data_IF_774076355473
#
_entry.id   IF_774076355473
#
_cell.length_a   1.000
_cell.length_b   1.000
_cell.length_c   1.000
_cell.angle_alpha   90.00
_cell.angle_beta   90.00
_cell.angle_gamma   90.00
#
_symmetry.space_group_name_H-M   'P 1'
#
loop_
_entity.id
_entity.type
_entity.pdbx_description
1 polymer ?
#
# COMPACT_ATOMS: atom_id res chain seq x y z
N UNK A 1 -13.13 -24.21 -21.85
CA UNK A 1 -12.83 -23.03 -20.89
C UNK A 1 -12.42 -23.20 -20.12
N UNK A 2 -13.01 -24.19 -19.01
CA UNK A 2 -12.32 -24.61 -17.60
C UNK A 2 -12.47 -23.21 -16.74
N UNK A 3 -13.33 -22.84 -17.18
CA UNK A 3 -13.32 -21.15 -15.97
C UNK A 3 -14.76 -21.63 -14.88
N UNK A 4 -13.87 -21.16 -13.81
CA UNK A 4 -15.08 -21.89 -12.63
C UNK A 4 -16.02 -20.44 -12.29
N UNK A 5 -17.47 -21.06 -12.21
CA UNK A 5 -18.36 -19.72 -11.10
C UNK A 5 -17.59 -18.89 -10.53
N UNK A 6 -16.78 -19.05 -9.40
CA UNK A 6 -15.93 -18.22 -8.97
C UNK A 6 -14.91 -17.52 -9.54
N UNK A 7 -14.07 -17.81 -10.45
CA UNK A 7 -13.86 -17.18 -11.62
C UNK A 7 -14.40 -15.90 -12.30
N UNK A 8 -15.57 -16.28 -12.91
CA UNK A 8 -16.33 -15.78 -13.23
C UNK A 8 -17.12 -14.35 -12.32
N UNK A 9 -17.62 -14.87 -11.52
CA UNK A 9 -17.97 -13.93 -10.52
C UNK A 9 -17.00 -12.66 -10.22
N UNK A 10 -15.43 -12.93 -10.11
CA UNK A 10 -14.64 -12.20 -9.56
C UNK A 10 -14.36 -11.39 -10.90
N UNK A 11 -14.45 -12.05 -12.05
CA UNK A 11 -14.40 -11.71 -13.35
C UNK A 11 -15.54 -10.01 -13.55
N UNK A 12 -16.58 -10.91 -13.61
CA UNK A 12 -17.56 -9.29 -13.07
C UNK A 12 -17.70 -8.67 -12.53
N UNK A 13 -17.19 -8.73 -11.36
CA UNK A 13 -17.04 -7.52 -9.87
C UNK A 13 -18.58 -8.22 -9.27
N UNK A 14 -18.80 -9.22 -9.23
CA UNK A 14 -19.72 -9.97 -8.67
C UNK A 14 -19.57 -10.04 -6.55
N UNK A 15 -18.87 -9.41 -5.94
CA UNK A 15 -19.10 -9.33 -4.64
C UNK A 15 -19.81 -10.66 -4.17
N UNK A 16 -21.41 -10.45 -4.00
CA UNK A 16 -21.81 -11.14 -2.85
C UNK A 16 -22.19 -12.57 -3.47
N UNK A 17 -22.22 -12.71 -5.13
CA UNK A 17 -21.63 -13.74 -5.84
C UNK A 17 -20.45 -14.89 -5.20
N UNK A 18 -19.46 -13.77 -5.21
CA UNK A 18 -17.93 -14.34 -4.77
C UNK A 18 -17.60 -15.41 -3.44
N UNK A 19 -18.78 -14.28 -2.46
CA UNK A 19 -18.94 -14.48 -1.25
C UNK A 19 -19.55 -16.04 -0.96
N UNK A 20 -20.95 -15.96 -1.21
CA UNK A 20 -21.62 -17.26 -1.58
C UNK A 20 -20.70 -18.20 -2.14
N UNK A 21 -19.86 -18.18 -3.35
CA UNK A 21 -19.15 -19.72 -3.75
C UNK A 21 -18.25 -19.97 -2.65
N UNK A 22 -17.37 -19.26 -2.16
CA UNK A 22 -16.45 -19.37 -1.46
C UNK A 22 -16.92 -20.17 0.18
N UNK A 23 -18.07 -19.52 0.58
CA UNK A 23 -19.10 -19.95 1.91
C UNK A 23 -19.63 -21.39 1.43
N UNK A 24 -19.38 -21.83 0.29
CA UNK A 24 -20.08 -23.35 0.13
C UNK A 24 -18.27 -24.10 -0.66
N UNK A 25 -17.81 -23.39 0.08
CA UNK A 25 -16.09 -24.43 -0.48
C UNK A 25 -15.63 -24.08 -2.15
N UNK A 26 -15.93 -23.18 -2.78
CA UNK A 26 -15.08 -23.02 -3.79
C UNK A 26 -13.89 -22.26 -4.05
N UNK A 27 -13.17 -23.79 -4.41
CA UNK A 27 -11.48 -23.83 -4.74
C UNK A 27 -11.42 -22.31 -5.41
N UNK A 28 -10.78 -21.66 -4.65
CA UNK A 28 -10.20 -20.00 -4.94
C UNK A 28 -8.84 -20.64 -5.54
N UNK A 29 -8.06 -21.70 -5.69
CA UNK A 29 -6.84 -21.87 -6.24
C UNK A 29 -6.84 -22.73 -7.41
N UNK A 30 -8.39 -22.81 -7.58
CA UNK A 30 -8.36 -23.86 -9.16
C UNK A 30 -7.91 -22.77 -10.21
N UNK A 31 -6.74 -23.57 -10.80
CA UNK A 31 -6.27 -23.27 -12.30
C UNK A 31 -6.36 -24.11 -13.35
N UNK A 32 -7.87 -24.55 -13.19
CA UNK A 32 -8.49 -25.92 -14.47
C UNK A 32 -8.74 -25.00 -15.84
N UNK A 33 -8.59 -23.33 -15.64
CA UNK A 33 -8.92 -22.43 -16.27
C UNK A 33 -7.73 -22.77 -17.99
N UNK A 34 -8.13 -22.79 -19.15
CA UNK A 34 -7.42 -22.93 -20.23
C UNK A 34 -6.01 -22.55 -20.49
N UNK A 35 -6.03 -21.29 -19.87
CA UNK A 35 -5.07 -20.45 -19.90
C UNK A 35 -3.70 -20.06 -18.34
N UNK A 36 -4.63 -20.78 -17.49
CA UNK A 36 -4.15 -21.01 -16.22
C UNK A 36 -4.24 -20.26 -14.92
N UNK A 37 -5.60 -19.39 -15.24
CA UNK A 37 -6.27 -18.36 -14.69
C UNK A 37 -6.70 -18.83 -13.45
N UNK A 38 -6.09 -18.15 -12.37
CA UNK A 38 -6.99 -18.29 -11.17
C UNK A 38 -8.54 -17.15 -10.83
N UNK A 39 -8.76 -17.43 -9.41
CA UNK A 39 -9.93 -16.28 -8.90
C UNK A 39 -9.44 -14.94 -8.96
N UNK A 40 -8.10 -15.48 -8.16
CA UNK A 40 -7.43 -13.90 -7.41
C UNK A 40 -6.99 -13.08 -9.35
N UNK A 41 -6.64 -13.67 -9.68
CA UNK A 41 -6.25 -13.14 -11.31
C UNK A 41 -6.91 -12.51 -11.95
N UNK A 42 -8.46 -12.90 -12.03
CA UNK A 42 -9.54 -12.41 -12.31
C UNK A 42 -9.87 -11.23 -11.18
N UNK A 43 -10.55 -11.50 -10.00
CA UNK A 43 -10.49 -10.13 -8.95
C UNK A 43 -9.37 -9.21 -9.13
N UNK A 44 -8.02 -9.25 -9.55
CA UNK A 44 -7.00 -8.49 -10.16
C UNK A 44 -7.71 -7.51 -11.23
N UNK A 45 -7.92 -8.57 -12.35
CA UNK A 45 -8.56 -7.54 -13.66
C UNK A 45 -9.28 -6.64 -13.82
N UNK A 46 -10.46 -7.23 -12.41
CA UNK A 46 -11.80 -6.63 -12.64
C UNK A 46 -11.78 -5.61 -11.72
N UNK A 47 -10.58 -5.00 -11.14
CA UNK A 47 -10.13 -3.54 -10.35
C UNK A 47 -10.88 -3.58 -9.16
N UNK A 48 -11.37 -4.73 -8.87
CA UNK A 48 -12.54 -4.45 -7.30
C UNK A 48 -11.46 -5.55 -5.64
N UNK A 49 -10.89 -4.12 -5.09
CA UNK A 49 -10.50 -4.35 -4.12
C UNK A 49 -10.84 -5.31 -3.21
N UNK A 50 -12.51 -5.04 -3.05
CA UNK A 50 -13.30 -5.60 -1.90
C UNK A 50 -13.19 -7.46 -2.39
N UNK A 51 -13.37 -7.50 -3.67
CA UNK A 51 -13.29 -8.93 -4.27
C UNK A 51 -11.79 -9.57 -4.23
N UNK A 52 -10.67 -8.76 -4.64
CA UNK A 52 -9.54 -9.09 -4.10
C UNK A 52 -8.96 -9.56 -2.66
N UNK A 53 -9.54 -8.91 -2.22
CA UNK A 53 -9.03 -9.65 -0.54
C UNK A 53 -9.95 -10.32 0.21
N UNK A 54 -11.16 -10.62 -0.37
CA UNK A 54 -12.07 -11.84 -0.40
C UNK A 54 -11.39 -12.98 -0.85
N UNK A 55 -10.97 -13.24 -2.17
CA UNK A 55 -10.01 -14.62 -2.44
C UNK A 55 -8.98 -14.41 -1.88
N UNK A 56 -7.87 -13.18 -0.93
CA UNK A 56 -6.67 -13.37 -0.19
C UNK A 56 -6.88 -14.14 0.92
N UNK A 57 -8.15 -13.75 1.80
CA UNK A 57 -8.67 -14.06 2.89
C UNK A 57 -9.32 -15.75 2.89
N UNK A 58 -9.89 -15.83 1.74
CA UNK A 58 -10.47 -17.53 1.74
C UNK A 58 -9.13 -18.36 1.00
N UNK A 59 -7.80 -17.60 0.90
CA UNK A 59 -6.44 -18.39 1.26
C UNK A 59 -5.76 -18.51 -0.42
N UNK A 60 -6.23 -17.26 -1.42
CA UNK A 60 -5.53 -17.48 -3.02
C UNK A 60 -4.36 -16.99 -2.72
N UNK A 61 -3.36 -18.21 -3.30
CA UNK A 61 -1.85 -18.09 -3.30
C UNK A 61 -1.61 -17.02 -4.82
N UNK A 62 -0.77 -15.93 -3.93
CA UNK A 62 -0.28 -14.80 -4.63
C UNK A 62 0.90 -14.90 -5.65
N UNK A 63 1.86 -16.05 -5.47
CA UNK A 63 2.29 -16.53 -6.14
C UNK A 63 2.09 -17.61 -7.54
N UNK A 64 0.90 -18.04 -7.84
CA UNK A 64 0.71 -18.68 -9.00
C UNK A 64 0.62 -17.85 -10.25
N UNK A 65 1.23 -18.67 -11.49
CA UNK A 65 1.53 -18.21 -12.37
C UNK A 65 0.42 -18.51 -12.96
N UNK A 66 0.12 -17.68 -14.25
CA UNK A 66 -0.53 -17.90 -15.16
C UNK A 66 0.33 -18.72 -16.95
N UNK A 67 -0.53 -19.07 -17.71
CA UNK A 67 0.32 -19.97 -18.86
C UNK A 67 1.67 -19.01 -19.23
N UNK A 68 0.97 -17.64 -19.21
CA UNK A 68 2.00 -16.42 -19.55
C UNK A 68 3.29 -16.39 -18.34
N UNK A 69 3.53 -16.84 -17.68
CA UNK A 69 4.25 -16.39 -16.72
C UNK A 69 3.82 -15.06 -15.50
N UNK A 70 2.18 -14.74 -15.57
CA UNK A 70 2.47 -13.40 -14.78
C UNK A 70 1.60 -14.40 -13.52
N UNK A 71 1.95 -13.23 -12.58
CA UNK A 71 0.88 -13.54 -10.84
C UNK A 71 -0.11 -12.60 -11.51
N UNK A 72 -0.83 -12.83 -10.30
CA UNK A 72 -2.70 -11.89 -10.37
C UNK A 72 -1.75 -10.30 -9.96
N UNK A 73 -0.82 -10.20 -8.70
CA UNK A 73 -0.05 -8.77 -9.10
C UNK A 73 0.28 -8.02 -10.26
N UNK A 74 1.09 -8.86 -11.17
CA UNK A 74 1.47 -8.59 -12.58
C UNK A 74 0.16 -8.22 -13.76
N UNK A 75 -0.76 -9.27 -13.35
CA UNK A 75 -2.15 -8.87 -13.94
C UNK A 75 -2.89 -7.67 -14.08
N UNK A 76 -3.17 -6.92 -12.69
CA UNK A 76 -3.48 -6.37 -12.08
C UNK A 76 -2.80 -4.63 -12.28
N UNK A 77 -1.87 -5.00 -12.39
CA UNK A 77 -0.54 -3.85 -12.83
C UNK A 77 -0.62 -3.54 -14.53
N UNK A 78 -0.94 -4.49 -15.14
CA UNK A 78 -0.98 -4.41 -16.38
C UNK A 78 -1.94 -3.60 -16.78
N UNK A 79 -3.16 -3.88 -16.35
CA UNK A 79 -4.40 -3.46 -16.87
C UNK A 79 -4.48 -2.01 -15.85
N UNK A 80 -3.76 -1.41 -14.76
CA UNK A 80 -3.66 -0.02 -14.51
C UNK A 80 -4.19 -0.15 -12.83
N UNK A 81 -4.55 -1.65 -12.24
CA UNK A 81 -5.20 -1.39 -11.44
C UNK A 81 -4.58 -1.62 -10.06
N UNK A 82 -3.77 -0.64 -9.94
CA UNK A 82 -2.85 -0.16 -8.85
C UNK A 82 -3.48 -0.76 -7.72
N UNK A 83 -4.88 -0.34 -7.04
CA UNK A 83 -4.95 -0.52 -5.44
C UNK A 83 -5.17 -1.92 -5.57
N UNK A 84 -5.47 -3.16 -6.46
CA UNK A 84 -5.37 -4.08 -6.64
C UNK A 84 -4.25 -4.80 -6.50
N UNK A 85 -3.32 -4.28 -6.81
CA UNK A 85 -2.20 -4.46 -6.51
C UNK A 85 -0.96 -4.39 -5.15
N UNK A 86 -1.51 -3.20 -4.79
CA UNK A 86 -1.40 -2.70 -3.67
C UNK A 86 -2.06 -3.60 -2.36
N UNK A 87 -3.05 -4.20 -2.24
CA UNK A 87 -3.79 -4.83 -1.79
C UNK A 87 -3.27 -6.19 -1.93
N UNK A 88 -2.83 -7.03 -2.47
CA UNK A 88 -2.28 -8.04 -3.24
C UNK A 88 -1.36 -8.34 -2.35
N UNK A 89 -0.04 -7.32 -2.54
CA UNK A 89 1.61 -7.18 -2.12
C UNK A 89 1.19 -6.89 -0.95
N UNK A 90 0.52 -5.87 0.11
CA UNK A 90 0.28 -5.69 0.87
C UNK A 90 -0.60 -6.98 2.39
N UNK A 91 -0.75 -7.92 1.74
CA UNK A 91 -1.88 -8.61 2.13
C UNK A 91 -0.98 -9.41 3.32
N UNK A 92 -1.51 -9.48 4.34
CA UNK A 92 -1.11 -10.08 5.39
C UNK A 92 -2.45 -11.22 6.63
N UNK A 93 -2.42 -12.22 6.10
CA UNK A 93 -3.30 -13.23 6.79
C UNK A 93 -4.11 -13.33 7.87
N UNK A 94 -5.15 -12.77 8.60
CA UNK A 94 -5.51 -12.71 10.14
C UNK A 94 -5.04 -14.42 10.84
N UNK A 95 -5.07 -15.22 9.83
CA UNK A 95 -4.69 -16.29 10.82
C UNK A 95 -2.79 -16.51 10.89
N UNK A 96 -2.30 -15.33 10.53
CA UNK A 96 -1.00 -15.24 11.04
C UNK A 96 -0.75 -14.43 12.21
N UNK A 97 -1.75 -13.96 12.62
CA UNK A 97 -2.06 -12.56 13.62
C UNK A 97 -2.12 -13.64 14.83
N UNK A 98 -3.04 -14.82 14.32
CA UNK A 98 -3.89 -15.96 15.20
C UNK A 98 -3.27 -16.29 15.71
N UNK A 99 -1.56 -16.78 15.06
CA UNK A 99 -0.80 -17.16 15.82
C UNK A 99 -0.76 -17.31 16.86
N UNK A 100 -0.06 -15.66 17.40
CA UNK A 100 0.18 -15.09 18.32
C UNK A 100 -0.85 -14.55 19.70
N UNK A 101 -2.23 -15.36 19.40
CA UNK A 101 -3.50 -15.24 20.43
C UNK A 101 -3.66 -16.74 21.32
N UNK A 102 -2.72 -17.44 21.34
CA UNK A 102 -2.52 -18.71 21.87
C UNK A 102 -1.11 -18.92 22.56
N UNK A 103 -0.76 -19.43 23.82
CA UNK A 103 0.54 -19.45 24.31
C UNK A 103 1.12 -20.58 23.47
N UNK A 104 2.28 -20.55 23.03
CA UNK A 104 3.46 -21.40 22.46
C UNK A 104 4.23 -21.73 23.43
N UNK A 105 4.51 -23.64 23.50
CA UNK A 105 5.82 -24.07 24.29
C UNK A 105 5.68 -23.63 25.98
N UNK A 106 6.61 -23.04 26.27
CA UNK A 106 6.33 -22.59 27.97
C UNK A 106 6.06 -20.93 28.14
N UNK A 107 5.68 -20.62 27.36
CA UNK A 107 4.41 -19.60 27.59
C UNK A 107 3.15 -20.21 28.44
N UNK A 108 2.94 -19.07 29.20
CA UNK A 108 2.03 -19.22 30.11
C UNK A 108 0.83 -18.49 30.08
N UNK A 109 0.78 -17.31 29.08
CA UNK A 109 -0.22 -15.96 28.43
C UNK A 109 0.26 -15.78 26.88
N UNK A 110 -0.78 -15.73 26.42
CA UNK A 110 -0.57 -15.14 24.65
C UNK A 110 0.46 -14.23 24.78
N UNK A 111 0.76 -14.11 23.58
CA UNK A 111 1.76 -13.23 23.21
C UNK A 111 1.16 -11.86 23.24
N UNK A 112 -0.30 -12.56 22.48
CA UNK A 112 -1.47 -11.12 21.85
C UNK A 112 -2.73 -11.73 22.33
N UNK A 113 -3.71 -10.93 22.81
CA UNK A 113 -4.69 -11.09 23.25
C UNK A 113 -5.87 -11.45 22.21
N UNK A 114 -6.44 -11.99 21.81
CA UNK A 114 -7.21 -12.95 21.05
C UNK A 114 -8.49 -11.16 20.48
N UNK A 115 -8.87 -10.92 21.42
CA UNK A 115 -9.83 -9.76 21.35
C UNK A 115 -8.98 -8.19 20.09
N UNK A 116 -7.17 -8.44 20.52
CA UNK A 116 -6.52 -7.22 19.77
C UNK A 116 -6.41 -7.99 18.28
N UNK A 117 -6.37 -9.00 17.73
CA UNK A 117 -6.27 -9.62 16.79
C UNK A 117 -6.96 -9.02 15.46
N UNK A 118 -8.37 -8.49 15.62
CA UNK A 118 -9.31 -8.14 14.18
C UNK A 118 -8.73 -6.70 14.56
N UNK A 119 -8.77 -5.67 15.64
CA UNK A 119 -7.86 -4.28 15.62
C UNK A 119 -6.39 -4.33 15.07
N UNK A 120 -5.96 -4.76 15.18
CA UNK A 120 -4.36 -4.75 14.75
C UNK A 120 -4.10 -5.49 13.61
N UNK A 121 -4.58 -6.27 13.11
CA UNK A 121 -5.05 -7.01 11.55
C UNK A 121 -5.35 -5.48 10.76
N UNK A 122 -6.67 -5.06 11.35
CA UNK A 122 -6.88 -3.42 10.89
C UNK A 122 -5.97 -2.66 10.04
N UNK A 123 -4.74 -2.59 11.19
CA UNK A 123 -4.01 -1.75 11.35
C UNK A 123 -3.06 -2.12 10.48
N UNK A 124 -2.74 -3.36 10.29
CA UNK A 124 -1.56 -3.77 9.37
C UNK A 124 -2.42 -3.99 8.08
N UNK A 125 -3.70 -4.56 7.73
CA UNK A 125 -4.09 -3.94 6.18
C UNK A 125 -4.25 -3.10 5.84
N UNK A 126 -4.18 -2.22 6.59
CA UNK A 126 -4.27 -0.34 5.63
C UNK A 126 -3.28 0.07 5.14
N UNK A 127 -3.91 0.62 4.21
CA UNK A 127 -2.45 0.83 2.97
C UNK A 127 -2.43 2.29 2.97
N UNK A 128 -3.24 3.25 3.60
CA UNK A 128 -2.75 4.64 4.21
C UNK A 128 -1.78 4.58 5.40
N UNK A 129 -0.27 4.66 4.72
CA UNK A 129 0.81 4.90 6.01
C UNK A 129 1.03 6.05 6.59
N UNK A 130 0.39 7.25 6.53
CA UNK A 130 -0.22 8.30 6.92
C UNK A 130 0.12 8.18 8.55
N UNK A 131 0.88 8.62 9.44
CA UNK A 131 0.95 8.63 10.93
C UNK A 131 -0.55 8.93 11.29
N UNK A 132 -1.03 10.08 11.26
CA UNK A 132 -2.08 10.53 11.44
C UNK A 132 -3.24 9.54 11.61
N UNK A 133 -3.30 9.06 10.25
CA UNK A 133 -4.54 7.82 10.30
C UNK A 133 -3.97 6.61 11.42
N UNK A 134 -2.99 5.96 11.08
CA UNK A 134 -2.72 5.51 12.32
C UNK A 134 -3.12 5.24 13.51
N UNK A 135 -2.74 6.75 13.96
CA UNK A 135 -3.44 6.96 15.06
C UNK A 135 -4.42 6.99 15.56
N UNK A 136 -5.09 8.02 14.63
CA UNK A 136 -6.92 7.54 14.58
C UNK A 136 -7.28 6.42 14.91
N UNK A 137 -6.57 5.25 14.46
CA UNK A 137 -7.35 4.10 14.39
C UNK A 137 -7.16 3.37 15.45
N UNK A 138 -6.04 3.73 16.28
CA UNK A 138 -5.66 3.68 17.48
C UNK A 138 -6.68 3.80 18.14
N UNK A 139 -6.65 5.46 18.52
CA UNK A 139 -7.66 6.30 19.49
C UNK A 139 -9.12 5.80 19.11
N UNK A 140 -9.49 5.48 17.98
CA UNK A 140 -11.02 5.18 17.51
C UNK A 140 -10.99 3.28 18.69
N UNK A 141 -10.48 2.71 18.38
CA UNK A 141 -10.37 1.69 19.17
C UNK A 141 -10.25 1.38 20.74
N UNK A 142 -11.21 1.34 21.26
CA UNK A 142 -11.30 1.44 22.66
C UNK A 142 -10.32 -0.17 23.60
N UNK A 143 -9.98 -1.20 22.97
CA UNK A 143 -9.20 -1.70 23.62
C UNK A 143 -7.88 -1.42 22.65
N UNK A 144 -7.24 -0.79 21.97
CA UNK A 144 -6.15 -0.16 21.34
C UNK A 144 -5.22 1.00 22.51
N UNK A 145 -6.27 1.54 23.53
CA UNK A 145 -5.89 2.84 24.09
C UNK A 145 -5.43 2.41 25.40
N UNK A 146 -5.41 0.87 25.49
CA UNK A 146 -4.85 0.33 26.62
C UNK A 146 -3.46 0.36 26.78
N UNK A 147 -2.92 0.87 27.72
CA UNK A 147 -1.49 0.88 27.66
C UNK A 147 -0.71 -0.91 27.46
N UNK A 148 -1.34 -1.50 28.37
CA UNK A 148 -0.74 -3.09 28.57
C UNK A 148 -1.32 -3.78 26.80
N UNK A 149 -2.38 -3.51 26.34
CA UNK A 149 -2.79 -3.89 25.02
C UNK A 149 -1.60 -3.52 24.37
N UNK A 150 -1.37 -1.87 23.87
CA UNK A 150 -0.94 -1.65 23.33
C UNK A 150 0.78 -1.88 23.15
N UNK A 151 0.86 -2.13 24.53
CA UNK A 151 2.86 -2.86 24.52
C UNK A 151 2.72 -4.23 23.47
N UNK A 152 1.68 -4.92 23.93
CA UNK A 152 1.59 -6.16 23.28
C UNK A 152 1.40 -5.98 21.88
N UNK A 153 0.65 -5.49 21.55
CA UNK A 153 0.27 -4.91 20.00
C UNK A 153 1.79 -4.63 19.45
N UNK A 154 2.49 -3.56 19.98
CA UNK A 154 4.52 -3.29 19.01
C UNK A 154 5.01 -4.68 19.09
N UNK A 155 4.80 -5.08 20.35
CA UNK A 155 5.63 -6.23 20.76
C UNK A 155 5.06 -7.36 19.78
N UNK A 156 4.22 -7.69 19.17
CA UNK A 156 4.17 -8.50 18.59
C UNK A 156 4.43 -8.04 16.71
N UNK A 157 4.16 -6.67 16.64
CA UNK A 157 4.52 -6.07 15.63
C UNK A 157 6.62 -6.07 15.36
N UNK A 158 6.49 -6.39 16.31
CA UNK A 158 8.21 -6.08 16.26
C UNK A 158 8.39 -7.63 15.47
N UNK A 159 8.06 -8.73 16.52
CA UNK A 159 7.85 -10.31 16.10
C UNK A 159 7.82 -10.61 14.74
N UNK A 160 6.94 -9.92 14.10
CA UNK A 160 6.57 -10.04 12.98
C UNK A 160 7.23 -9.24 11.64
N UNK A 161 7.85 -8.28 11.99
CA UNK A 161 8.71 -7.77 11.44
C UNK A 161 10.27 -8.74 11.29
N UNK A 162 10.60 -9.28 12.28
CA UNK A 162 12.09 -10.22 12.08
C UNK A 162 11.74 -11.48 11.27
N UNK A 163 10.14 -11.19 11.37
CA UNK A 163 9.82 -13.47 10.76
C UNK A 163 9.77 -12.65 9.21
N UNK A 164 9.55 -11.72 8.65
CA UNK A 164 9.29 -11.03 7.14
C UNK A 164 10.60 -11.18 6.82
N UNK A 165 11.98 -11.01 7.48
CA UNK A 165 13.46 -11.21 7.34
C UNK A 165 14.22 -12.46 7.57
N UNK A 166 13.26 -13.16 8.38
CA UNK A 166 13.80 -14.52 8.09
C UNK A 166 13.53 -15.69 7.94
N UNK A 167 12.56 -15.38 6.65
CA UNK A 167 11.86 -16.53 5.79
C UNK A 167 13.11 -15.85 4.37
N UNK A 168 12.72 -17.43 3.91
CA UNK A 168 13.77 -18.05 2.93
C UNK A 168 13.65 -16.90 1.56
N UNK A 169 12.38 -16.46 1.73
CA UNK A 169 12.24 -14.94 0.40
C UNK A 169 12.17 -14.02 1.49
N UNK A 170 12.70 -12.99 1.71
CA UNK A 170 13.40 -11.78 2.36
C UNK A 170 12.44 -10.74 1.59
N UNK A 171 11.05 -10.43 2.47
CA UNK A 171 10.17 -9.25 2.48
C UNK A 171 10.17 -8.22 3.12
N UNK A 172 11.20 -7.54 2.35
CA UNK A 172 11.74 -6.48 2.58
C UNK A 172 10.81 -5.12 2.91
N UNK A 173 9.69 -5.18 1.87
CA UNK A 173 8.70 -4.15 2.38
C UNK A 173 7.98 -4.48 3.12
N UNK A 174 7.59 -5.72 3.44
CA UNK A 174 6.59 -6.18 4.80
C UNK A 174 7.05 -6.16 5.88
N UNK A 175 8.75 -6.23 5.96
CA UNK A 175 9.20 -5.59 7.58
C UNK A 175 9.54 -4.47 7.65
N UNK A 176 9.58 -3.58 6.45
CA UNK A 176 9.76 -2.03 6.73
C UNK A 176 8.35 -1.80 7.23
N UNK A 177 7.23 -2.32 6.49
CA UNK A 177 5.73 -1.66 7.33
C UNK A 177 5.46 -2.26 8.87
N UNK A 178 5.88 -3.17 8.80
CA UNK A 178 5.83 -3.79 10.30
C UNK A 178 6.55 -3.27 11.33
N UNK A 179 7.82 -2.58 11.09
CA UNK A 179 8.77 -1.32 11.88
C UNK A 179 8.25 -0.54 11.90
N UNK A 180 7.80 0.11 10.86
CA UNK A 180 7.22 1.57 10.91
C UNK A 180 5.61 1.05 11.76
N UNK A 181 4.53 0.63 11.63
CA UNK A 181 3.75 0.75 12.10
C UNK A 181 3.90 0.21 13.97
N UNK A 182 4.53 -0.45 13.77
CA UNK A 182 5.40 -0.75 15.44
C UNK A 182 6.10 0.70 15.83
N UNK A 183 6.60 1.32 15.19
CA UNK A 183 7.06 2.74 15.50
C UNK A 183 6.52 3.78 16.51
N UNK A 184 4.80 3.91 15.10
CA UNK A 184 3.55 4.34 15.53
C UNK A 184 2.94 4.03 16.92
N UNK A 185 2.83 3.34 16.85
CA UNK A 185 1.92 2.65 18.28
C UNK A 185 3.22 2.79 19.41
N UNK A 186 4.60 2.40 19.41
CA UNK A 186 5.18 3.18 20.41
C UNK A 186 5.16 4.33 21.02
N UNK A 187 4.83 5.11 19.88
CA UNK A 187 4.84 6.61 20.02
C UNK A 187 3.65 6.92 20.38
N UNK A 188 2.78 6.24 20.39
CA UNK A 188 1.35 6.63 20.79
C UNK A 188 1.55 6.33 22.37
N UNK A 189 1.73 5.01 22.43
CA UNK A 189 2.14 4.04 23.43
C UNK A 189 3.04 5.12 24.90
N UNK A 190 3.94 5.94 24.35
CA UNK A 190 4.87 7.12 24.95
C UNK A 190 3.88 8.44 25.66
N UNK A 191 3.07 8.79 24.44
CA UNK A 191 2.31 9.41 24.78
C UNK A 191 1.45 8.80 25.95
N UNK A 192 0.42 7.96 25.70
CA UNK A 192 -0.62 7.21 26.64
C UNK A 192 -0.16 7.22 28.25
N UNK A 193 1.05 6.97 28.37
CA UNK A 193 1.75 6.66 29.78
C UNK A 193 2.17 8.15 29.93
N UNK A 194 2.46 8.94 29.72
CA UNK A 194 2.63 11.00 30.02
C UNK A 194 1.56 11.05 29.89
N UNK A 195 0.47 11.44 29.37
CA UNK A 195 -0.50 11.97 29.84
C UNK A 195 -2.24 11.80 29.82
N UNK A 196 -2.85 11.93 30.43
CA UNK A 196 -4.04 11.76 30.69
C UNK A 196 -5.35 12.23 29.42
N UNK A 197 -4.31 12.10 27.95
CA UNK A 197 -4.78 13.05 26.96
C UNK A 197 -5.09 11.58 26.06
N UNK A 198 -6.10 11.28 24.98
CA UNK A 198 -6.52 10.71 24.53
C UNK A 198 -6.14 10.34 22.96
N UNK A 199 -5.18 10.73 23.07
CA UNK A 199 -3.91 10.82 22.07
C UNK A 199 -4.45 12.19 21.32
N UNK A 200 -5.52 12.96 21.38
CA UNK A 200 -5.44 14.24 20.74
C UNK A 200 -4.36 15.24 20.57
N UNK A 201 -3.67 15.20 21.37
CA UNK A 201 -2.33 16.05 21.56
C UNK A 201 -1.40 15.37 20.71
N UNK A 202 -1.14 14.14 20.49
CA UNK A 202 -0.22 13.57 19.74
C UNK A 202 -0.77 13.61 17.97
N UNK A 203 -2.19 13.90 17.73
CA UNK A 203 -2.22 14.04 16.54
C UNK A 203 -1.93 15.55 16.38
N UNK A 204 -2.62 16.56 17.15
CA UNK A 204 -2.08 18.05 17.39
C UNK A 204 -0.68 18.48 17.03
N UNK A 205 -0.07 17.65 17.42
CA UNK A 205 1.22 17.67 16.92
C UNK A 205 2.00 17.03 15.79
N UNK A 206 1.09 16.10 15.25
CA UNK A 206 1.70 15.68 13.60
C UNK A 206 1.21 16.25 13.17
N UNK A 207 0.05 17.23 12.95
CA UNK A 207 -0.68 17.98 12.07
C UNK A 207 -0.11 19.39 12.45
N UNK A 208 1.14 19.89 13.30
CA UNK A 208 1.17 21.44 13.36
C UNK A 208 2.18 21.52 12.29
N UNK A 209 1.52 22.62 11.65
CA UNK A 209 2.47 23.58 10.04
C UNK A 209 3.80 24.26 10.70
N UNK A 210 4.54 24.70 10.15
CA UNK A 210 5.32 25.37 10.43
C UNK A 210 5.08 26.74 9.94
N UNK A 211 5.20 27.66 10.61
CA UNK A 211 4.47 29.23 10.48
C UNK A 211 4.65 30.06 8.75
N UNK A 212 5.58 29.15 8.05
CA UNK A 212 5.86 29.83 6.78
C UNK A 212 4.82 29.37 6.07
N UNK A 213 4.59 27.95 5.67
CA UNK A 213 3.96 27.27 4.11
C UNK A 213 2.96 26.75 5.43
N UNK A 214 2.89 26.07 6.76
CA UNK A 214 1.80 25.23 7.20
C UNK A 214 2.69 23.58 6.98
N UNK A 215 3.57 23.22 6.47
CA UNK A 215 4.45 22.04 6.70
C UNK A 215 4.68 21.54 7.43
N UNK A 216 4.32 19.92 7.93
CA UNK A 216 4.46 19.27 9.27
C UNK A 216 5.61 18.75 9.46
N UNK A 217 6.94 19.77 10.04
CA UNK A 217 7.77 19.42 10.59
C UNK A 217 8.43 18.17 11.52
N UNK A 218 7.25 17.84 12.08
CA UNK A 218 7.33 16.90 13.72
C UNK A 218 7.13 15.82 12.68
N UNK A 219 6.51 15.79 11.92
CA UNK A 219 6.09 14.63 11.11
C UNK A 219 6.62 13.70 10.05
N UNK A 220 6.93 14.62 9.11
CA UNK A 220 8.12 14.46 8.83
C UNK A 220 9.69 14.09 9.12
N UNK A 221 10.25 14.54 10.20
CA UNK A 221 11.11 14.06 11.16
C UNK A 221 11.06 12.76 11.80
N UNK A 222 9.71 12.64 12.27
CA UNK A 222 9.12 11.16 12.90
C UNK A 222 9.48 9.90 11.81
N UNK A 223 8.67 10.30 10.93
CA UNK A 223 8.84 9.29 9.80
C UNK A 223 10.40 8.79 9.31
N UNK A 224 11.32 10.09 8.81
CA UNK A 224 12.38 9.92 8.69
C UNK A 224 12.91 8.90 10.02
N UNK A 225 13.07 9.49 11.22
CA UNK A 225 13.24 8.42 12.63
C UNK A 225 13.02 6.75 12.91
N UNK A 226 11.67 6.76 11.85
CA UNK A 226 11.16 5.29 12.23
C UNK A 226 11.94 4.96 10.98
N UNK A 227 12.31 5.25 9.92
CA UNK A 227 13.02 4.86 8.72
C UNK A 227 14.42 3.87 9.26
N UNK A 228 15.14 5.21 9.73
CA UNK A 228 16.39 5.07 10.91
C UNK A 228 16.38 4.14 11.40
N UNK A 229 15.38 3.87 12.30
CA UNK A 229 15.44 2.76 13.09
C UNK A 229 15.26 1.36 12.78
N UNK A 230 15.17 1.05 11.70
CA UNK A 230 15.19 0.19 10.87
C UNK A 230 15.67 -0.71 11.39
N UNK A 231 15.69 -1.94 12.10
CA UNK A 231 16.98 -3.02 12.35
C UNK A 231 17.68 -3.67 11.61
N UNK A 232 17.50 -3.91 10.43
CA UNK A 232 18.33 -4.63 8.90
C UNK A 232 18.83 -3.51 8.33
N UNK A 233 20.14 -2.91 8.59
CA UNK A 233 20.64 -2.22 8.28
C UNK A 233 21.19 -2.15 6.56
N UNK A 234 21.33 -4.13 6.47
CA UNK A 234 21.62 -4.45 4.77
C UNK A 234 20.42 -4.40 4.52
N UNK A 235 19.30 -4.93 4.59
CA UNK A 235 17.83 -4.48 3.62
C UNK A 235 18.40 -3.72 2.50
N UNK A 236 18.03 -3.72 1.45
CA UNK A 236 18.38 -2.92 0.18
C UNK A 236 17.09 -1.88 0.19
N UNK A 237 16.07 -2.15 0.30
CA UNK A 237 15.27 -0.83 0.95
C UNK A 237 15.44 -0.12 1.63
N UNK A 238 16.51 -0.13 2.62
CA UNK A 238 16.29 1.06 3.56
C UNK A 238 17.75 1.54 3.03
N UNK A 239 18.94 1.09 2.53
CA UNK A 239 19.63 1.80 1.77
C UNK A 239 18.71 2.73 0.72
N UNK A 240 18.23 2.28 -0.42
CA UNK A 240 17.23 3.07 -1.31
C UNK A 240 16.39 4.23 -0.56
N UNK A 241 15.61 3.88 0.66
CA UNK A 241 15.06 5.04 1.25
C UNK A 241 16.25 6.14 1.50
N UNK A 242 17.07 5.73 2.51
CA UNK A 242 17.96 6.42 3.22
C UNK A 242 18.59 7.77 2.13
N UNK A 243 19.07 6.71 1.15
CA UNK A 243 19.42 7.41 -0.16
C UNK A 243 18.70 8.55 -0.82
N UNK A 244 17.63 8.65 -1.04
CA UNK A 244 16.48 9.00 -1.57
C UNK A 244 15.97 10.34 -0.40
N UNK A 245 16.31 9.94 0.47
CA UNK A 245 15.59 11.05 1.36
C UNK A 245 16.57 11.88 2.57
N UNK A 246 17.81 11.11 2.74
CA UNK A 246 19.47 11.85 3.28
C UNK A 246 19.72 13.29 3.19
N UNK A 247 19.83 12.95 1.36
CA UNK A 247 20.00 14.33 1.06
C UNK A 247 19.05 15.79 1.35
N UNK A 248 17.81 15.53 1.05
CA UNK A 248 16.65 16.13 0.85
C UNK A 248 16.47 16.77 2.51
N UNK A 249 16.32 18.28 1.96
CA UNK A 249 16.05 19.32 3.84
C UNK A 249 14.72 18.96 3.74
N UNK A 250 14.22 19.35 5.45
CA UNK A 250 13.19 18.83 5.98
C UNK A 250 12.19 20.52 5.33
N UNK A 251 10.75 19.65 4.57
CA UNK A 251 9.72 20.85 3.69
C UNK A 251 10.52 20.99 2.24
N UNK A 252 11.16 20.25 1.70
CA UNK A 252 11.36 19.92 0.28
C UNK A 252 10.90 18.42 0.00
N UNK A 253 10.85 18.35 -1.65
CA UNK A 253 10.21 16.89 -2.06
C UNK A 253 11.31 16.46 -2.61
N UNK A 254 11.38 15.22 -2.48
CA UNK A 254 10.45 14.37 -2.14
C UNK A 254 10.56 14.11 -0.35
N UNK A 255 9.18 14.12 -0.01
CA UNK A 255 9.14 14.11 1.43
C UNK A 255 9.62 12.43 1.93
N UNK A 256 9.57 12.05 3.24
CA UNK A 256 9.79 10.83 3.81
C UNK A 256 8.57 9.88 3.74
N UNK A 257 7.41 11.05 3.86
CA UNK A 257 6.17 9.95 3.36
C UNK A 257 6.22 9.35 2.42
N UNK A 258 6.03 10.32 1.26
CA UNK A 258 6.14 10.17 -0.28
C UNK A 258 7.05 8.94 -0.38
N UNK A 259 8.25 9.06 -0.27
CA UNK A 259 9.06 8.44 -1.06
C UNK A 259 8.99 6.68 -0.16
N UNK A 260 8.57 6.56 1.47
CA UNK A 260 8.26 5.02 2.02
C UNK A 260 6.55 5.00 1.51
N UNK A 261 5.66 5.56 1.23
CA UNK A 261 4.38 5.14 1.14
C UNK A 261 5.16 4.47 -0.25
N UNK A 262 5.77 5.23 -1.51
CA UNK A 262 5.63 4.69 -3.06
C UNK A 262 6.43 3.60 -3.04
N UNK A 263 7.52 3.27 -2.02
CA UNK A 263 8.36 1.71 -1.67
C UNK A 263 7.38 0.89 -1.19
N UNK A 264 6.45 1.28 -0.45
CA UNK A 264 5.49 0.09 0.49
C UNK A 264 4.27 -0.01 -0.50
N UNK A 265 3.73 0.59 -0.58
CA UNK A 265 2.55 0.33 -2.12
C UNK A 265 2.57 0.44 -3.12
N UNK A 266 4.09 0.72 -3.83
CA UNK A 266 4.33 0.60 -5.53
C UNK A 266 4.59 2.04 -6.00
N UNK A 267 5.28 2.10 -7.09
CA UNK A 267 5.42 3.25 -7.79
C UNK A 267 3.58 3.49 -8.87
N UNK A 268 3.03 4.66 -8.73
CA UNK A 268 1.81 4.73 -9.08
C UNK A 268 2.30 6.12 -10.53
N UNK A 269 2.45 5.80 -11.41
CA UNK A 269 2.66 6.81 -12.46
C UNK A 269 1.73 7.51 -12.99
N UNK A 270 0.52 7.73 -12.61
CA UNK A 270 -0.54 8.96 -12.66
C UNK A 270 -1.23 8.64 -11.47
N UNK A 271 -1.70 9.78 -10.57
CA UNK A 271 -2.37 9.87 -9.31
C UNK A 271 -3.37 10.98 -9.33
N UNK A 272 -4.38 11.00 -10.01
CA UNK A 272 -5.08 12.36 -9.95
C UNK A 272 -6.16 11.66 -9.18
N UNK A 273 -5.92 11.59 -8.05
CA UNK A 273 -6.60 11.55 -6.51
C UNK A 273 -6.15 12.73 -5.52
N UNK A 274 -7.52 13.51 -5.18
CA UNK A 274 -7.14 13.98 -3.96
C UNK A 274 -7.31 13.70 -2.70
N UNK A 275 -6.47 13.81 -1.73
CA UNK A 275 -5.52 13.26 -0.63
C UNK A 275 -5.73 13.97 0.56
N UNK A 276 -6.91 13.44 1.70
CA UNK A 276 -7.29 13.92 2.91
C UNK A 276 -6.09 15.11 3.38
N UNK A 277 -6.01 16.26 3.86
CA UNK A 277 -5.21 17.15 4.47
C UNK A 277 -4.42 16.57 5.60
N UNK A 278 -5.70 15.52 6.35
CA UNK A 278 -6.00 15.18 7.97
C UNK A 278 -4.59 13.93 7.93
N UNK A 279 -5.13 13.56 7.55
CA UNK A 279 -5.33 11.85 7.62
C UNK A 279 -4.20 10.79 6.71
N UNK A 280 -4.58 11.71 5.14
CA UNK A 280 -3.69 11.75 4.10
C UNK A 280 -4.73 10.21 3.24
N UNK A 281 -5.70 10.21 3.77
CA UNK A 281 -7.28 9.08 2.90
C UNK A 281 -7.28 9.94 1.10
N UNK A 282 -7.03 8.83 0.44
CA UNK A 282 -7.14 9.01 -1.09
C UNK A 282 -9.05 9.40 -1.36
N UNK A 283 -8.88 10.32 -2.36
CA UNK A 283 -10.32 10.20 -2.64
C UNK A 283 -11.29 11.15 -1.82
N UNK A 284 -10.67 11.98 -1.07
CA UNK A 284 -10.84 13.00 -0.37
C UNK A 284 -12.01 14.40 -1.13
N UNK A 285 -12.81 14.33 -0.41
CA UNK A 285 -13.84 15.60 -1.53
C UNK A 285 -14.43 16.84 -1.17
N UNK A 286 -14.26 16.82 0.38
CA UNK A 286 -14.61 17.57 0.93
C UNK A 286 -13.85 18.97 0.96
N UNK A 287 -13.97 20.53 0.31
CA UNK A 287 -12.92 21.11 0.39
C UNK A 287 -13.15 22.06 1.27
N UNK A 288 -12.13 22.90 1.71
CA UNK A 288 -12.63 23.99 2.56
C UNK A 288 -13.36 25.14 1.97
N UNK A 289 -14.32 25.64 2.36
CA UNK A 289 -15.40 26.38 1.76
C UNK A 289 -14.74 27.93 1.80
N UNK A 290 -13.45 28.25 2.67
CA UNK A 290 -12.93 29.73 2.43
C UNK A 290 -11.88 29.81 0.99
N UNK A 291 -10.44 28.55 1.47
CA UNK A 291 -9.75 28.43 0.72
C UNK A 291 -9.87 27.49 -0.74
N UNK A 292 -10.88 26.85 -0.67
CA UNK A 292 -11.28 25.85 -1.79
C UNK A 292 -10.12 24.70 -2.04
N UNK A 293 -8.82 25.40 -1.45
CA UNK A 293 -7.66 24.49 -1.91
C UNK A 293 -7.58 22.75 -1.48
N UNK A 294 -7.67 22.97 0.04
CA UNK A 294 -7.77 22.27 1.09
C UNK A 294 -8.52 20.98 1.35
N UNK A 295 -8.67 19.63 0.67
CA UNK A 295 -9.58 18.83 1.16
C UNK A 295 -9.95 18.07 1.95
N UNK A 296 -10.75 17.17 2.64
CA UNK A 296 -10.92 16.23 3.75
C UNK A 296 -11.60 15.21 3.54
N UNK A 297 -11.58 13.90 4.38
CA UNK A 297 -12.55 12.61 3.44
C UNK A 297 -14.17 12.80 4.61
N UNK A 298 -13.28 13.85 5.74
CA UNK A 298 -15.08 13.93 6.38
C UNK A 298 -14.88 15.39 7.53
N UNK A 299 -15.92 15.92 7.92
CA UNK A 299 -16.20 16.91 9.20
C UNK A 299 -15.07 17.09 9.85
N UNK A 300 -14.69 15.84 10.39
CA UNK A 300 -13.89 15.28 11.39
C UNK A 300 -12.40 15.66 10.94
N UNK A 301 -12.52 15.10 9.99
CA UNK A 301 -10.83 15.35 9.65
C UNK A 301 -10.41 17.37 9.84
N UNK A 302 -11.77 17.59 8.93
CA UNK A 302 -11.14 19.44 8.49
C UNK A 302 -11.71 19.78 10.16
N UNK A 303 -11.98 19.07 11.18
CA UNK A 303 -12.50 20.20 12.31
C UNK A 303 -10.80 19.49 13.39
N UNK A 304 -10.55 18.47 13.40
CA UNK A 304 -9.43 18.31 13.69
C UNK A 304 -8.13 18.76 13.25
N UNK A 305 -7.72 19.47 12.11
CA UNK A 305 -6.90 20.15 11.41
C UNK A 305 -7.06 21.62 11.19
N UNK A 306 -8.25 21.85 11.91
CA UNK A 306 -8.29 23.17 11.57
C UNK A 306 -7.55 24.17 12.22
N UNK A 307 -6.93 23.96 13.50
CA UNK A 307 -6.17 24.74 14.41
C UNK A 307 -4.67 25.06 13.78
N UNK A 308 -4.57 24.27 12.62
CA UNK A 308 -3.16 24.40 11.93
C UNK A 308 -3.30 24.98 10.73
N UNK A 309 -4.76 24.57 9.98
CA UNK A 309 -5.12 25.41 8.66
C UNK A 309 -6.04 26.77 8.40
N UNK A 310 -6.19 27.04 9.73
CA UNK A 310 -6.63 28.84 9.76
C UNK A 310 -5.58 29.72 9.43
N UNK A 311 -4.86 29.18 10.41
CA UNK A 311 -3.53 30.65 9.90
C UNK A 311 -2.77 30.60 8.54
N UNK A 312 -3.32 29.49 8.02
CA UNK A 312 -2.97 29.50 6.43
C UNK A 312 -4.04 29.78 5.09
N UNK A 313 -4.93 29.55 5.94
CA UNK A 313 -6.24 29.04 4.74
C UNK A 313 -6.42 30.80 3.83
N UNK A 314 -6.01 31.71 4.57
CA UNK A 314 -6.21 33.13 3.86
C UNK A 314 -5.11 33.36 3.04
N UNK A 315 -3.94 32.46 3.31
CA UNK A 315 -2.67 32.57 1.96
C UNK A 315 -3.02 31.69 0.96
N UNK A 316 -3.54 30.68 0.85
CA UNK A 316 -3.98 30.12 -0.04
C UNK A 316 -5.16 30.09 -0.58
N UNK A 317 -6.10 31.00 -0.57
CA UNK A 317 -7.30 31.39 -1.09
C UNK A 317 -6.63 32.86 -1.41
N UNK A 318 -5.54 33.39 -1.64
CA UNK A 318 -4.91 34.35 -2.46
C UNK A 318 -4.30 33.24 -3.73
N UNK A 319 -3.48 32.90 -3.35
CA UNK A 319 -3.05 31.88 -4.24
C UNK A 319 -3.74 31.16 -5.25
N UNK A 320 -4.86 30.44 -4.76
CA UNK A 320 -5.96 29.72 -5.43
C UNK A 320 -6.47 30.74 -6.75
N UNK A 321 -6.89 32.15 -6.05
CA UNK A 321 -7.78 32.99 -7.10
C UNK A 321 -6.03 33.32 -7.97
N UNK A 322 -4.89 33.39 -7.64
CA UNK A 322 -3.71 33.58 -8.56
C UNK A 322 -4.37 32.50 -9.55
N UNK A 323 -4.21 31.48 -9.36
CA UNK A 323 -4.09 30.26 -10.38
C UNK A 323 -5.25 29.88 -11.31
N UNK A 324 -6.34 30.68 -10.83
CA UNK A 324 -7.46 30.76 -11.23
C UNK A 324 -7.45 31.92 -12.33
N UNK A 325 -6.41 33.00 -12.18
CA UNK A 325 -6.22 34.01 -13.62
C UNK A 325 -5.78 33.43 -14.65
N UNK A 326 -4.65 32.62 -13.92
CA UNK A 326 -3.53 31.78 -15.27
C UNK A 326 -4.27 30.52 -15.89
N UNK A 327 -4.97 30.16 -15.43
CA UNK A 327 -6.11 28.60 -15.55
C UNK A 327 -6.90 28.83 -16.72
N UNK A 328 -6.74 29.84 -17.62
CA UNK A 328 -7.16 29.92 -19.23
C UNK A 328 -6.06 29.55 -19.95
N UNK A 329 -4.40 29.76 -19.42
CA UNK A 329 -3.31 29.45 -20.31
C UNK A 329 -3.13 28.13 -20.02
N UNK A 330 -3.08 27.76 -18.75
CA UNK A 330 -3.30 25.82 -18.73
C UNK A 330 -4.02 25.45 -19.59
N UNK A 331 -5.07 25.57 -19.08
CA UNK A 331 -6.09 24.55 -19.96
C UNK A 331 -5.29 24.30 -21.46
N UNK A 332 -5.22 25.25 -22.31
CA UNK A 332 -4.99 25.85 -23.96
C UNK A 332 -3.26 24.40 -24.02
N UNK A 333 -2.55 24.34 -22.94
CA UNK A 333 -1.48 23.87 -22.91
C UNK A 333 -1.41 22.81 -22.54
N UNK A 334 -3.10 21.81 -21.71
CA UNK A 334 -3.00 20.72 -21.11
C UNK A 334 -3.88 20.18 -22.58
N UNK A 335 -4.75 20.52 -23.43
CA UNK A 335 -5.37 20.40 -24.49
C UNK A 335 -4.54 19.63 -25.26
N UNK A 336 -3.46 20.47 -25.45
CA UNK A 336 -2.29 20.33 -26.65
C UNK A 336 -1.68 18.82 -26.15
N UNK A 337 -1.77 18.76 -24.91
CA UNK A 337 -0.56 17.46 -24.25
C UNK A 337 -2.01 16.32 -24.09
N UNK A 338 -2.55 16.79 -23.92
CA UNK A 338 -4.09 15.12 -23.82
C UNK A 338 -4.03 14.75 -25.09
N UNK A 339 -4.08 16.03 -26.36
CA UNK A 339 -4.03 15.22 -27.99
C UNK A 339 -3.21 14.37 -28.10
N UNK A 340 -1.62 14.54 -27.82
CA UNK A 340 -0.66 13.98 -28.07
C UNK A 340 -0.20 12.62 -27.26
N UNK A 341 -1.15 12.28 -25.77
CA UNK A 341 -0.58 11.44 -24.82
C UNK A 341 -2.21 10.44 -25.84
N UNK A 342 -3.43 10.75 -26.25
CA UNK A 342 -4.39 10.17 -26.73
C UNK A 342 -4.13 9.43 -28.36
N UNK A 343 -3.26 10.39 -29.25
CA UNK A 343 -2.47 9.42 -30.01
C UNK A 343 -1.48 8.57 -29.84
N UNK A 344 -0.94 8.72 -28.63
CA UNK A 344 0.18 7.17 -28.23
C UNK A 344 -0.64 6.60 -27.72
N UNK A 345 -1.45 6.71 -27.10
CA UNK A 345 -2.76 5.73 -26.68
C UNK A 345 -3.19 4.58 -27.69
N UNK A 346 -3.34 5.23 -28.35
CA UNK A 346 -4.36 5.05 -29.75
C UNK A 346 -3.32 4.05 -30.56
N UNK A 347 -2.28 4.53 -30.82
CA UNK A 347 -0.87 3.98 -31.41
C UNK A 347 -0.28 2.34 -30.82
N UNK A 348 -0.57 2.72 -29.00
CA UNK A 348 0.10 1.30 -28.64
C UNK A 348 -1.07 0.43 -28.77
N UNK A 349 -2.28 1.13 -28.67
CA UNK A 349 -3.78 -0.25 -28.39
C UNK A 349 -3.85 -0.94 -30.07
N UNK A 350 -3.53 -0.05 -30.72
CA UNK A 350 -3.51 -0.79 -31.90
C UNK A 350 -1.93 -1.74 -32.46
N UNK A 351 -1.03 -1.67 -31.87
CA UNK A 351 0.37 -2.44 -31.61
C UNK A 351 -0.45 -3.46 -31.13
N UNK A 352 -0.86 -3.16 -29.85
CA UNK A 352 -1.41 -4.84 -29.14
C UNK A 352 -2.35 -5.62 -30.05
N UNK A 353 -3.44 -5.13 -30.57
CA UNK A 353 -4.51 -5.36 -31.25
C UNK A 353 -3.45 -6.71 -32.61
N UNK A 354 -2.73 -5.59 -33.13
CA UNK A 354 -1.91 -6.68 -34.06
C UNK A 354 -0.97 -7.70 -33.37
N UNK A 355 -0.66 -7.47 -32.09
CA UNK A 355 0.28 -8.71 -31.35
C UNK A 355 -0.89 -9.61 -31.66
N UNK A 356 -2.31 -9.54 -31.14
CA UNK A 356 -3.29 -11.05 -30.48
C UNK A 356 -3.62 -11.22 -31.92
N UNK A 357 -3.43 -10.32 -33.32
CA UNK A 357 -4.20 -11.26 -34.39
C UNK A 357 -2.73 -12.09 -34.74
N UNK A 358 -1.29 -11.45 -34.83
CA UNK A 358 -0.16 -12.27 -35.48
C UNK A 358 -0.13 -13.45 -34.45
N UNK A 359 -0.79 -13.52 -32.94
CA UNK A 359 -0.63 -14.72 -32.33
C UNK A 359 -2.05 -15.75 -32.63
N UNK A 360 -3.18 -15.16 -33.03
CA UNK A 360 -3.74 -16.36 -33.67
C UNK A 360 -3.77 -16.32 -35.11
N UNK A 361 -3.20 -16.22 -35.60
CA UNK A 361 -2.14 -16.70 -37.44
C UNK A 361 -1.43 -17.38 -37.04
N UNK A 362 -0.67 -17.36 -35.93
CA UNK A 362 0.24 -18.61 -35.88
C UNK A 362 -0.53 -19.81 -35.03
N UNK A 363 -1.61 -20.37 -35.70
CA UNK A 363 -2.08 -21.28 -35.47
C UNK A 363 -1.36 -22.71 -34.49
N UNK A 364 -1.46 -22.75 -33.56
CA UNK A 364 -0.47 -24.03 -32.64
C UNK A 364 0.71 -23.88 -31.74
N UNK A 365 1.36 -24.22 -30.34
CA UNK A 365 2.51 -24.22 -30.70
C UNK A 365 3.42 -25.01 -31.07
N UNK A 366 4.38 -24.41 -31.66
CA UNK A 366 5.78 -25.09 -31.86
C UNK A 366 6.23 -25.75 -30.94
N UNK A 367 6.16 -26.84 -30.57
CA UNK A 367 7.05 -27.61 -29.86
C UNK A 367 9.01 -27.61 -30.12
N UNK A 368 9.29 -26.23 -29.36
CA UNK A 368 10.94 -26.33 -30.13
C UNK A 368 11.58 -25.32 -28.74
N UNK A 369 11.40 -24.86 -27.86
CA UNK A 369 12.34 -24.29 -26.89
C UNK A 369 12.53 -24.93 -26.07
N UNK A 370 12.95 -26.21 -25.64
CA UNK A 370 13.61 -26.68 -24.50
C UNK A 370 15.12 -26.51 -25.19
N UNK A 371 15.68 -25.65 -24.81
CA UNK A 371 16.89 -25.73 -24.11
C UNK A 371 17.76 -24.19 -24.15
N UNK A 372 17.76 -23.70 -22.33
CA UNK A 372 18.89 -22.71 -22.19
C UNK A 372 19.80 -23.72 -21.38
N UNK A 373 20.84 -23.63 -22.03
CA UNK A 373 22.18 -24.42 -21.02
C UNK A 373 22.09 -23.95 -19.52
N UNK A 374 22.58 -24.17 -18.82
CA UNK A 374 23.62 -23.41 -17.39
C UNK A 374 24.24 -22.74 -17.60
N UNK A 375 24.67 -21.94 -16.74
CA UNK A 375 25.90 -20.94 -16.96
C UNK A 375 27.07 -21.62 -16.53
N UNK A 376 28.19 -21.64 -17.33
CA UNK A 376 29.49 -21.67 -17.35
C UNK A 376 30.17 -20.95 -15.97
N UNK A 377 30.67 -21.78 -15.07
CA UNK A 377 31.81 -20.67 -14.11
C UNK A 377 33.08 -21.34 -15.02
N UNK A 378 34.16 -20.08 -15.45
CA UNK A 378 35.01 -20.20 -15.47
C UNK A 378 35.88 -18.96 -14.64
N UNK A 379 36.82 -19.72 -13.46
CA UNK A 379 37.85 -18.95 -12.70
C UNK A 379 39.22 -19.48 -13.39
N UNK A 380 40.08 -18.25 -13.47
CA UNK A 380 41.50 -19.14 -14.01
C UNK A 380 42.16 -19.99 -13.16
N UNK A 381 42.78 -20.94 -13.88
CA UNK A 381 43.74 -21.75 -13.02
C UNK A 381 45.17 -21.55 -13.09
N UNK A 382 45.56 -20.97 -11.79
CA UNK A 382 47.76 -20.81 -12.10
C UNK A 382 47.69 -22.53 -12.26
N UNK A 383 48.88 -22.91 -13.10
CA UNK A 383 49.82 -23.57 -13.20
C UNK A 383 50.96 -23.17 -13.10
N UNK A 384 51.54 -24.03 -11.92
CA UNK A 384 52.68 -24.32 -11.52
C UNK A 384 53.55 -25.05 -12.51
N UNK A 385 54.82 -24.28 -13.03
CA UNK A 385 55.57 -24.97 -13.15
C UNK A 385 56.82 -24.47 -14.53
#
# INVERSE_FOLDING_TARGET
YGMTPLMHAAYKGKADMCRLLLQHGANVNCNQHEYGYTALMFAGLSGRTDITSMMLDAGAETNQVNSVGRTAAQMAAFVGQHDCVTVINNFFSLAKLEFYTRPHGLEREPRLPPTLAGPLHRIIMTTNLNPVKIVLLVKENPVLVNVAALEKCHQVMDLLCEQCVKQQDMNEVLAMKMHYISCVLQKCLAFLQKRDDKLDALVKSLLKGRDSDGFPQYQEKFIRDCIRKFPYCEATLLQELVRSIAPVEIGNDPTAFSVLNQAITGQMAFVDANYCATCGEKGADKRCSLCKAVTYCSLSCQKLHWFAHTNMCRCLQEQDADLEKDSPKLKELKDDESDLVMETANFLQELCLRAEEQVAAAGGCPAELRAFPPPSAEGPSFTQD
#
